data_IF_439715895630
#
_entry.id   IF_439715895630
#
_cell.length_a   1.000
_cell.length_b   1.000
_cell.length_c   1.000
_cell.angle_alpha   90.00
_cell.angle_beta   90.00
_cell.angle_gamma   90.00
#
_symmetry.space_group_name_H-M   'P 1'
#
loop_
_entity.id
_entity.type
_entity.pdbx_description
1 polymer ?
#
# COMPACT_ATOMS: atom_id res chain seq x y z
N UNK A 1 5.33 9.20 12.37
CA UNK A 1 5.50 8.59 11.20
C UNK A 1 4.80 7.88 10.47
N UNK A 2 3.88 8.38 9.15
CA UNK A 2 2.81 7.97 8.95
C UNK A 2 3.13 6.93 7.61
N UNK A 3 2.67 5.77 7.87
CA UNK A 3 2.86 4.95 6.69
C UNK A 3 2.70 5.15 5.10
N UNK A 4 1.90 5.93 4.59
CA UNK A 4 2.41 6.76 3.62
C UNK A 4 4.19 7.35 3.78
N UNK A 5 4.70 8.19 4.56
CA UNK A 5 6.07 8.33 4.97
C UNK A 5 6.81 7.16 4.20
N UNK A 6 6.55 6.46 4.65
CA UNK A 6 7.56 4.91 4.44
C UNK A 6 7.26 4.42 3.05
N UNK A 7 6.13 4.22 2.37
CA UNK A 7 5.84 4.20 0.90
C UNK A 7 6.52 5.05 0.09
N UNK A 8 6.26 6.36 0.33
CA UNK A 8 7.27 7.37 -0.24
C UNK A 8 8.54 7.72 -0.25
N UNK A 9 9.21 7.17 0.93
CA UNK A 9 10.70 6.92 1.24
C UNK A 9 10.93 5.64 0.35
N UNK A 10 10.64 4.81 0.50
CA UNK A 10 11.01 3.34 0.09
C UNK A 10 10.49 3.62 -1.83
N UNK A 11 10.10 4.10 -2.22
CA UNK A 11 9.68 4.37 -3.55
C UNK A 11 10.80 5.41 -3.84
N UNK A 12 11.41 6.65 -3.37
CA UNK A 12 12.47 7.30 -3.58
C UNK A 12 13.38 6.10 -3.40
N UNK A 13 14.02 6.19 -2.71
CA UNK A 13 14.98 5.19 -2.66
C UNK A 13 15.21 3.75 -3.90
N UNK A 14 14.26 3.33 -4.22
CA UNK A 14 14.38 2.25 -5.08
C UNK A 14 13.70 3.14 -6.54
N UNK A 15 14.68 3.24 -7.37
CA UNK A 15 14.01 4.59 -8.76
C UNK A 15 13.88 3.47 -9.68
N UNK A 16 13.87 2.48 -9.98
CA UNK A 16 13.24 1.54 -10.78
C UNK A 16 12.03 0.53 -10.80
N UNK A 17 11.60 0.88 -9.40
CA UNK A 17 10.15 0.74 -8.60
C UNK A 17 8.91 1.78 -8.73
N UNK A 18 10.26 3.07 -7.97
CA UNK A 18 9.67 4.81 -8.86
C UNK A 18 8.92 4.49 -10.51
N UNK A 19 10.10 4.50 -11.54
CA UNK A 19 9.81 4.49 -12.88
C UNK A 19 8.80 3.69 -13.21
N UNK A 20 8.73 2.12 -12.55
CA UNK A 20 7.71 0.96 -12.80
C UNK A 20 6.53 1.57 -12.82
N UNK A 21 5.83 2.06 -11.28
CA UNK A 21 5.00 2.44 -10.78
C UNK A 21 4.29 3.83 -12.03
N UNK A 22 5.51 4.73 -11.59
CA UNK A 22 5.11 6.00 -12.66
C UNK A 22 4.60 5.68 -14.21
N UNK A 23 4.96 4.55 -14.85
CA UNK A 23 4.54 4.11 -16.05
C UNK A 23 3.52 3.31 -15.64
N UNK A 24 2.61 2.68 -14.99
CA UNK A 24 1.41 1.70 -14.58
C UNK A 24 0.61 3.05 -15.08
N UNK A 25 0.76 4.45 -13.67
CA UNK A 25 0.03 5.15 -13.53
C UNK A 25 -0.46 6.50 -15.02
N UNK A 26 0.18 6.55 -15.79
CA UNK A 26 0.69 7.24 -17.02
C UNK A 26 -0.60 6.08 -18.05
N UNK A 27 -0.05 4.79 -18.34
CA UNK A 27 -0.87 3.93 -18.67
C UNK A 27 -2.11 3.69 -18.86
N UNK A 28 -2.53 3.46 -17.37
CA UNK A 28 -3.78 3.78 -17.02
C UNK A 28 -4.74 5.04 -17.00
N UNK A 29 -3.85 6.30 -17.05
CA UNK A 29 -4.66 7.66 -16.95
C UNK A 29 -5.10 7.70 -18.99
N UNK A 30 -4.23 6.54 -19.65
CA UNK A 30 -4.31 6.87 -21.13
C UNK A 30 -5.26 6.06 -21.26
N UNK A 31 -5.95 5.19 -20.91
CA UNK A 31 -6.97 4.38 -20.87
C UNK A 31 -7.82 5.15 -20.25
N UNK A 32 -8.18 5.76 -19.24
CA UNK A 32 -9.14 6.00 -18.81
C UNK A 32 -9.26 7.68 -19.42
N UNK A 33 -9.16 8.28 -20.65
CA UNK A 33 -9.31 9.16 -21.37
C UNK A 33 -8.62 10.35 -20.74
N UNK A 34 -7.69 10.49 -20.05
CA UNK A 34 -7.01 11.17 -19.13
C UNK A 34 -7.86 11.48 -17.73
N UNK A 35 -8.71 10.98 -16.88
CA UNK A 35 -9.36 11.18 -16.30
C UNK A 35 -8.97 10.62 -15.02
N UNK A 36 -8.53 11.43 -13.82
CA UNK A 36 -8.36 10.51 -12.15
C UNK A 36 -9.80 9.75 -11.66
N UNK A 37 -10.14 8.86 -12.05
CA UNK A 37 -11.31 8.21 -11.25
C UNK A 37 -11.26 7.11 -10.27
N UNK A 38 -12.11 6.54 -9.34
CA UNK A 38 -11.98 5.77 -8.12
C UNK A 38 -11.89 3.98 -8.94
N UNK A 39 -12.74 4.39 -10.10
CA UNK A 39 -12.23 2.98 -11.05
C UNK A 39 -11.09 2.69 -11.45
N UNK A 40 -10.42 3.97 -12.12
CA UNK A 40 -8.84 4.07 -12.12
C UNK A 40 -7.76 3.77 -11.20
N UNK A 41 -8.08 3.53 -9.97
CA UNK A 41 -7.57 3.29 -8.88
C UNK A 41 -7.62 1.44 -9.17
N UNK A 42 -8.21 1.04 -9.43
CA UNK A 42 -8.71 -0.81 -9.31
C UNK A 42 -7.89 -1.16 -10.35
N UNK A 43 -7.05 -0.61 -11.29
CA UNK A 43 -5.62 -0.56 -12.23
C UNK A 43 -4.34 -0.29 -11.89
N UNK A 44 -4.45 0.10 -11.00
CA UNK A 44 -3.19 0.68 -10.40
C UNK A 44 -2.47 -0.41 -9.01
N UNK A 45 -2.52 -1.64 -9.91
CA UNK A 45 -2.15 -3.50 -9.33
C UNK A 45 -0.83 -2.91 -8.89
N UNK A 46 -0.01 -2.64 -9.23
CA UNK A 46 1.64 -2.81 -8.94
C UNK A 46 1.74 -1.72 -7.99
N UNK A 47 1.04 -0.98 -7.67
CA UNK A 47 0.97 0.74 -6.43
C UNK A 47 0.37 -0.04 -5.43
N UNK A 48 -0.39 -0.60 -5.59
CA UNK A 48 -1.13 -1.32 -4.97
C UNK A 48 -0.44 -2.46 -3.63
N UNK A 49 0.15 -3.10 -4.61
CA UNK A 49 1.77 -4.13 -4.26
C UNK A 49 2.75 -3.43 -3.61
N UNK A 50 3.14 -2.28 -4.15
CA UNK A 50 3.96 -1.17 -3.38
C UNK A 50 3.38 -0.70 -2.12
N UNK A 51 2.33 -0.35 -2.27
CA UNK A 51 1.86 -0.04 -0.47
C UNK A 51 1.44 -0.97 0.72
N UNK A 52 0.89 -2.19 -0.23
CA UNK A 52 1.11 -3.45 0.71
C UNK A 52 2.26 -3.97 1.38
N UNK A 53 3.41 -4.06 0.58
CA UNK A 53 4.67 -4.40 0.97
C UNK A 53 5.19 -3.25 2.13
N UNK A 54 5.27 -1.97 1.66
CA UNK A 54 4.81 -1.24 2.53
C UNK A 54 4.72 -1.06 4.16
N UNK A 55 3.18 -1.58 4.04
CA UNK A 55 2.38 -1.76 5.48
C UNK A 55 3.35 -3.19 6.25
N UNK A 56 3.86 -3.94 5.15
CA UNK A 56 4.27 -5.50 5.59
C UNK A 56 5.79 -4.87 6.88
N UNK A 57 6.40 -4.09 5.93
CA UNK A 57 7.91 -3.78 6.36
C UNK A 57 7.19 -2.72 7.94
N UNK A 58 7.03 -1.86 7.65
CA UNK A 58 6.30 -0.85 8.54
C UNK A 58 4.49 -0.53 8.39
N UNK A 59 4.10 -1.64 9.48
CA UNK A 59 2.44 -1.41 9.90
C UNK A 59 2.37 -0.17 10.54
N UNK A 60 1.40 0.32 10.16
CA UNK A 60 0.22 2.03 10.43
C UNK A 60 0.66 1.56 12.05
N UNK A 61 0.41 0.19 12.66
CA UNK A 61 0.43 0.12 14.13
C UNK A 61 1.22 -1.31 15.02
N UNK A 62 2.02 -1.22 15.29
CA UNK A 62 2.77 -2.33 16.12
C UNK A 62 2.07 -2.98 16.67
N UNK A 63 1.23 -2.97 17.78
CA UNK A 63 0.06 -3.93 18.67
C UNK A 63 -1.48 -3.32 18.42
N UNK A 64 -1.83 -4.43 18.39
CA UNK A 64 -3.48 -4.61 18.64
C UNK A 64 -3.80 -5.08 19.85
N UNK A 65 -4.32 -4.50 20.72
CA UNK A 65 -4.66 -5.60 22.10
C UNK A 65 -5.74 -5.67 22.24
N UNK A 66 -6.48 -6.86 22.98
CA UNK A 66 -7.73 -7.13 23.89
C UNK A 66 -7.87 -7.31 25.23
N UNK A 67 -8.83 -6.50 25.75
CA UNK A 67 -8.79 -7.15 27.55
C UNK A 67 -9.62 -8.55 27.15
N UNK A 68 -9.11 -9.71 28.03
CA UNK A 68 -9.85 -10.70 28.20
C UNK A 68 -11.12 -10.38 29.48
N UNK A 69 -12.57 -10.94 29.14
CA UNK A 69 -13.66 -10.68 29.98
C UNK A 69 -13.77 -12.17 30.60
N UNK A 70 -13.46 -13.11 30.01
CA UNK A 70 -13.55 -14.72 30.26
C UNK A 70 -12.28 -15.43 29.80
N UNK A 71 -12.12 -16.85 30.33
CA UNK A 71 -11.10 -17.92 29.98
C UNK A 71 -11.38 -17.94 28.68
N UNK A 72 -10.07 -17.52 28.31
CA UNK A 72 -9.52 -18.20 26.94
C UNK A 72 -8.47 -19.30 26.61
N UNK A 73 -9.43 -20.46 25.95
CA UNK A 73 -8.60 -21.78 26.26
C UNK A 73 -7.81 -21.32 24.28
N UNK A 74 -6.70 -21.59 24.33
CA UNK A 74 -5.89 -20.92 23.07
C UNK A 74 -5.93 -22.16 22.25
N UNK A 75 -6.08 -22.48 21.02
CA UNK A 75 -5.84 -23.72 19.82
C UNK A 75 -4.96 -23.49 19.45
N UNK A 76 -3.57 -24.43 20.26
CA UNK A 76 -2.40 -24.16 19.18
C UNK A 76 -2.21 -25.47 18.12
#
# INVERSE_FOLDING_TARGET
MNSMCFTLALLAEHRDIQIRVRNEIRTALQNNGNKFTVELLQDLTYLERCIKESLRLYPTNFMISRIIEKDLKLSI
#
